data_IF_616101885700
#
_entry.id   IF_616101885700
#
_cell.length_a   1.000
_cell.length_b   1.000
_cell.length_c   1.000
_cell.angle_alpha   90.00
_cell.angle_beta   90.00
_cell.angle_gamma   90.00
#
_symmetry.space_group_name_H-M   'P 1'
#
loop_
_entity.id
_entity.type
_entity.pdbx_description
1 polymer ?
#
# COMPACT_ATOMS: atom_id res chain seq x y z
N UNK A 1 -23.98 -14.01 7.69
CA UNK A 1 -23.56 -13.26 9.27
C UNK A 1 -24.90 -12.61 8.97
N UNK A 2 -25.84 -12.15 9.89
CA UNK A 2 -26.65 -11.35 10.39
C UNK A 2 -26.73 -9.83 10.30
N UNK A 3 -27.20 -8.60 9.88
CA UNK A 3 -26.82 -7.45 9.18
C UNK A 3 -27.87 -6.57 10.20
N UNK A 4 -27.56 -5.60 11.24
CA UNK A 4 -28.18 -4.90 11.37
C UNK A 4 -28.14 -3.65 12.09
N UNK A 5 -28.89 -2.44 12.73
CA UNK A 5 -28.26 -1.56 12.93
C UNK A 5 -27.99 -1.67 14.08
N UNK A 6 -26.37 -1.25 14.23
CA UNK A 6 -25.50 -0.95 15.29
C UNK A 6 -26.13 -0.01 16.43
N UNK A 7 -26.24 -0.33 17.39
CA UNK A 7 -26.96 0.73 18.98
C UNK A 7 -26.34 1.96 18.30
N UNK A 8 -24.69 2.04 18.77
CA UNK A 8 -23.57 3.06 18.88
C UNK A 8 -23.80 4.04 17.71
N UNK A 9 -23.58 3.23 16.65
CA UNK A 9 -24.00 4.28 15.12
C UNK A 9 -24.94 4.56 14.82
N UNK A 10 -26.14 4.69 15.60
CA UNK A 10 -27.22 4.96 15.71
C UNK A 10 -27.14 6.10 16.67
N UNK A 11 -26.63 5.74 17.83
CA UNK A 11 -26.41 6.91 18.61
C UNK A 11 -25.69 7.99 18.16
N UNK A 12 -24.81 7.69 17.66
CA UNK A 12 -23.41 9.08 16.97
C UNK A 12 -24.59 9.27 16.02
N UNK A 13 -25.00 9.02 14.91
CA UNK A 13 -25.71 9.22 14.11
C UNK A 13 -27.06 10.59 14.15
N UNK A 14 -27.79 9.71 15.15
CA UNK A 14 -29.23 10.81 16.11
C UNK A 14 -28.48 12.07 16.53
N UNK A 15 -27.21 11.95 17.21
CA UNK A 15 -26.92 12.96 17.75
C UNK A 15 -26.09 14.38 16.78
N UNK A 16 -25.78 13.60 15.86
CA UNK A 16 -25.32 14.24 14.56
C UNK A 16 -25.95 15.11 13.79
N UNK A 17 -27.19 14.60 13.66
CA UNK A 17 -28.58 15.12 12.79
C UNK A 17 -28.99 16.33 13.76
N UNK A 18 -29.34 15.87 15.28
CA UNK A 18 -29.76 16.52 15.75
C UNK A 18 -31.48 16.60 15.79
N UNK A 19 -31.94 16.78 14.72
CA UNK A 19 -33.31 16.81 13.95
C UNK A 19 -33.27 15.20 13.96
N UNK A 20 -34.83 14.34 14.26
CA UNK A 20 -35.14 13.28 14.32
C UNK A 20 -35.73 13.21 12.59
N UNK A 21 -36.08 14.35 11.72
CA UNK A 21 -36.58 14.21 10.90
C UNK A 21 -35.64 14.33 9.67
N UNK A 22 -34.32 14.76 9.86
CA UNK A 22 -33.00 14.95 9.36
C UNK A 22 -32.55 12.93 9.07
N UNK A 23 -32.87 12.73 10.10
CA UNK A 23 -32.15 11.13 10.39
C UNK A 23 -32.85 9.85 10.00
N UNK A 24 -33.37 9.99 8.23
CA UNK A 24 -34.16 9.81 7.56
C UNK A 24 -34.26 7.71 7.74
N UNK A 25 -35.11 7.16 6.95
CA UNK A 25 -34.88 5.70 7.26
C UNK A 25 -33.69 5.41 6.09
N UNK A 26 -33.51 6.37 4.68
CA UNK A 26 -32.14 5.98 3.94
C UNK A 26 -31.21 6.38 5.00
N UNK A 27 -30.71 7.02 5.61
CA UNK A 27 -29.58 7.64 6.40
C UNK A 27 -29.50 6.25 7.34
N UNK A 28 -30.43 5.88 7.94
CA UNK A 28 -30.31 4.85 9.30
C UNK A 28 -29.46 3.42 8.45
N UNK A 29 -29.87 3.59 6.86
CA UNK A 29 -28.89 2.34 6.72
C UNK A 29 -27.92 2.53 6.79
N UNK A 30 -27.10 3.55 7.00
CA UNK A 30 -25.28 3.78 7.38
C UNK A 30 -25.18 3.28 8.46
N UNK A 31 -26.25 2.99 9.31
CA UNK A 31 -25.83 2.56 10.67
C UNK A 31 -25.54 1.03 10.65
N UNK A 32 -26.03 0.09 9.58
CA UNK A 32 -25.95 -1.25 9.55
C UNK A 32 -24.69 -1.82 9.55
N UNK A 33 -24.64 -2.84 10.51
CA UNK A 33 -23.25 -3.39 10.72
C UNK A 33 -23.34 -4.86 10.91
N UNK A 34 -22.81 -5.64 10.19
CA UNK A 34 -23.14 -7.48 10.35
C UNK A 34 -22.92 -7.56 12.06
N UNK A 35 -23.09 -8.70 12.34
CA UNK A 35 -23.34 -9.23 13.67
C UNK A 35 -21.97 -9.58 13.99
N UNK A 36 -21.20 -8.82 15.36
CA UNK A 36 -19.87 -9.34 15.59
C UNK A 36 -19.10 -8.02 14.82
N UNK A 37 -19.35 -7.11 14.26
CA UNK A 37 -18.35 -5.85 13.41
C UNK A 37 -18.28 -5.07 14.62
N UNK A 38 -16.29 -4.32 14.65
CA UNK A 38 -16.69 -3.62 15.29
C UNK A 38 -16.67 -2.42 14.36
N UNK A 39 -17.31 -0.78 15.10
CA UNK A 39 -17.30 0.52 14.40
C UNK A 39 -15.33 0.84 14.24
N UNK A 40 -15.28 1.72 12.98
CA UNK A 40 -14.55 2.12 11.95
C UNK A 40 -14.66 3.55 12.46
N UNK A 41 -14.09 4.47 12.59
CA UNK A 41 -14.77 6.30 13.49
C UNK A 41 -14.36 7.02 11.88
N UNK A 42 -15.55 7.69 11.66
CA UNK A 42 -15.30 8.42 10.38
C UNK A 42 -15.48 9.71 10.74
N UNK A 43 -14.24 10.80 11.32
CA UNK A 43 -14.21 11.72 12.14
C UNK A 43 -14.90 13.01 10.88
N UNK A 44 -14.93 12.74 9.55
CA UNK A 44 -15.85 13.49 8.42
C UNK A 44 -16.97 13.44 8.79
N UNK A 45 -17.98 12.50 8.81
CA UNK A 45 -19.33 12.61 8.26
C UNK A 45 -20.01 11.91 9.29
N UNK A 46 -19.49 11.59 10.21
CA UNK A 46 -20.13 11.08 11.61
C UNK A 46 -20.48 8.91 11.01
N UNK A 47 -21.31 8.68 10.05
CA UNK A 47 -21.34 7.50 9.41
C UNK A 47 -20.40 6.35 9.59
N UNK A 48 -20.23 5.77 10.35
CA UNK A 48 -19.31 5.02 10.61
C UNK A 48 -19.14 3.64 9.04
N UNK A 49 -17.78 3.06 9.68
CA UNK A 49 -17.93 2.37 8.95
C UNK A 49 -17.57 0.92 10.01
N UNK A 50 -16.83 -0.28 9.32
CA UNK A 50 -17.16 -1.65 10.57
C UNK A 50 -15.76 -2.28 10.05
N UNK A 51 -15.02 -3.13 10.94
CA UNK A 51 -14.70 -4.23 11.16
C UNK A 51 -14.72 -5.50 10.89
N UNK A 52 -14.52 -6.90 10.68
CA UNK A 52 -14.98 -7.81 10.72
C UNK A 52 -13.68 -8.46 10.67
N UNK A 53 -13.33 -9.10 11.77
CA UNK A 53 -12.10 -9.84 11.32
C UNK A 53 -11.04 -9.47 10.71
N UNK A 54 -10.72 -9.48 9.59
CA UNK A 54 -9.27 -8.69 8.54
C UNK A 54 -10.31 -7.73 7.75
N UNK A 55 -11.14 -7.67 7.33
CA UNK A 55 -11.95 -7.01 6.60
C UNK A 55 -12.28 -5.77 7.20
N UNK A 56 -11.99 -5.16 6.69
CA UNK A 56 -12.69 -3.07 6.89
C UNK A 56 -13.21 -2.52 5.64
N UNK A 57 -14.56 -1.98 6.52
CA UNK A 57 -15.30 -0.96 5.45
C UNK A 57 -15.33 -0.06 5.70
N UNK A 58 -15.23 0.69 4.40
CA UNK A 58 -14.83 2.80 4.61
C UNK A 58 -15.98 2.95 3.82
N UNK A 59 -16.25 4.30 3.45
CA UNK A 59 -17.29 5.12 2.99
C UNK A 59 -16.73 5.29 1.83
N UNK A 60 -16.89 5.22 0.25
CA UNK A 60 -16.68 5.54 -1.16
C UNK A 60 -15.84 6.93 -1.01
N UNK A 61 -16.41 7.68 -0.43
CA UNK A 61 -15.61 9.45 -0.99
C UNK A 61 -14.06 9.31 -0.25
N UNK A 62 -12.71 9.23 -1.36
CA UNK A 62 -11.46 9.37 -1.06
C UNK A 62 -10.98 10.21 0.58
N UNK A 63 -11.71 11.23 0.59
CA UNK A 63 -10.93 11.77 1.70
C UNK A 63 -11.59 11.48 2.67
N UNK A 64 -12.51 10.86 2.97
CA UNK A 64 -13.43 10.17 4.39
C UNK A 64 -12.72 8.39 4.50
N UNK A 65 -12.82 8.49 3.26
CA UNK A 65 -11.76 6.89 3.25
C UNK A 65 -10.41 6.97 3.98
N UNK A 66 -9.72 8.06 3.54
CA UNK A 66 -8.19 8.32 4.04
C UNK A 66 -8.80 8.85 5.91
N UNK A 67 -9.47 9.41 6.01
CA UNK A 67 -9.61 9.99 7.84
C UNK A 67 -9.82 8.41 8.90
N UNK A 68 -11.44 7.91 7.73
CA UNK A 68 -11.85 6.39 8.47
C UNK A 68 -10.42 5.84 8.92
N UNK A 69 -9.25 5.22 7.90
CA UNK A 69 -8.11 4.24 7.82
C UNK A 69 -7.31 5.28 8.96
N UNK A 70 -6.97 6.24 8.70
CA UNK A 70 -5.63 7.04 9.88
C UNK A 70 -6.59 7.03 11.11
N UNK A 71 -7.97 6.93 11.36
CA UNK A 71 -8.67 6.52 12.58
C UNK A 71 -8.12 5.29 12.94
N UNK A 72 -8.15 4.45 12.33
CA UNK A 72 -7.95 3.04 12.66
C UNK A 72 -6.50 2.13 12.56
N UNK A 73 -5.48 2.73 11.71
CA UNK A 73 -4.60 1.93 11.50
C UNK A 73 -4.01 1.26 12.46
N UNK A 74 -3.85 1.96 13.71
CA UNK A 74 -3.47 1.36 15.20
C UNK A 74 -4.06 -0.45 14.92
N UNK A 75 -5.21 -0.65 14.30
CA UNK A 75 -5.49 -2.03 14.81
C UNK A 75 -4.86 -2.83 13.44
N UNK A 76 -4.06 -2.29 12.62
CA UNK A 76 -3.48 -2.93 12.01
C UNK A 76 -2.31 -4.07 12.67
N UNK A 77 -2.62 -5.29 11.76
CA UNK A 77 -1.08 -6.07 12.33
C UNK A 77 0.02 -5.79 11.22
N UNK A 78 0.92 -5.17 11.83
CA UNK A 78 1.82 -4.92 10.51
C UNK A 78 3.04 -6.64 10.22
N UNK A 79 3.61 -6.22 8.86
CA UNK A 79 4.16 -7.85 8.61
C UNK A 79 5.63 -7.37 8.82
N UNK A 80 6.58 -8.29 8.49
CA UNK A 80 8.08 -7.47 8.23
C UNK A 80 7.95 -6.25 7.62
N UNK A 81 8.78 -5.31 7.28
CA UNK A 81 8.53 -4.14 6.20
C UNK A 81 9.26 -4.95 5.06
N UNK A 82 8.82 -4.66 4.12
CA UNK A 82 9.78 -5.05 2.82
C UNK A 82 10.46 -3.58 2.40
N UNK A 83 11.52 -4.03 2.41
CA UNK A 83 12.49 -2.58 2.31
C UNK A 83 12.94 -2.72 0.45
N UNK A 84 12.98 -1.37 -0.06
CA UNK A 84 13.34 -1.47 -1.48
C UNK A 84 14.72 -0.30 -1.85
N UNK A 85 15.55 -1.20 -2.72
CA UNK A 85 16.42 -0.47 -3.28
C UNK A 85 16.34 -0.16 -5.08
N UNK A 86 16.74 1.05 -5.44
CA UNK A 86 16.54 1.33 -6.34
C UNK A 86 17.51 1.14 -7.31
N UNK A 87 18.15 0.79 -8.46
CA UNK A 87 19.68 0.70 -9.55
C UNK A 87 19.44 1.58 -10.98
N UNK A 88 19.61 2.85 -11.03
CA UNK A 88 19.25 3.23 -12.27
C UNK A 88 20.64 2.76 -13.17
N UNK A 89 19.83 2.34 -14.48
CA UNK A 89 21.01 2.49 -15.84
C UNK A 89 20.51 2.73 -16.67
N UNK A 90 21.49 3.52 -17.96
CA UNK A 90 21.19 3.91 -19.25
C UNK A 90 21.65 2.81 -19.99
N UNK A 91 21.50 1.55 -19.83
CA UNK A 91 21.58 0.02 -20.54
C UNK A 91 19.67 -0.28 -20.79
N UNK A 92 20.04 -0.36 -22.12
CA UNK A 92 18.35 -0.95 -22.56
C UNK A 92 18.27 -2.33 -21.76
N UNK A 93 16.96 -1.94 -21.51
CA UNK A 93 16.49 -2.82 -21.01
C UNK A 93 16.75 -4.92 -21.06
N UNK A 94 16.83 -4.58 -22.82
CA UNK A 94 17.27 -6.02 -22.99
C UNK A 94 18.76 -6.30 -23.51
N UNK A 95 19.05 -5.63 -22.67
CA UNK A 95 20.84 -5.84 -22.61
C UNK A 95 21.02 -6.36 -21.00
N UNK A 96 20.28 -5.69 -20.21
CA UNK A 96 20.47 -5.74 -18.70
C UNK A 96 19.91 -7.25 -18.29
N UNK A 97 19.03 -7.68 -19.27
CA UNK A 97 17.78 -8.98 -18.77
C UNK A 97 18.53 -10.02 -18.40
N UNK A 98 19.55 -10.67 -19.05
CA UNK A 98 20.47 -11.69 -18.47
C UNK A 98 20.64 -11.84 -17.66
N UNK A 99 21.67 -10.77 -17.40
CA UNK A 99 22.59 -10.34 -16.08
C UNK A 99 21.21 -10.11 -14.73
N UNK A 100 20.65 -9.60 -15.23
CA UNK A 100 19.56 -9.22 -13.64
C UNK A 100 18.73 -10.62 -13.39
N UNK A 101 18.21 -11.74 -14.79
CA UNK A 101 17.73 -12.91 -14.32
C UNK A 101 19.08 -13.48 -13.39
N UNK A 102 20.00 -13.74 -14.02
CA UNK A 102 21.63 -14.46 -13.41
C UNK A 102 21.65 -13.72 -11.75
N UNK A 103 21.38 -12.55 -11.70
CA UNK A 103 21.98 -12.05 -10.05
C UNK A 103 20.08 -12.54 -9.29
N UNK A 104 19.11 -12.61 -10.12
CA UNK A 104 17.69 -13.35 -9.41
C UNK A 104 17.95 -14.60 -8.96
N UNK A 105 19.01 -15.55 -9.22
CA UNK A 105 18.39 -16.99 -9.28
C UNK A 105 19.91 -16.88 -8.03
N UNK A 106 20.40 -15.81 -7.96
CA UNK A 106 21.28 -16.01 -6.73
C UNK A 106 21.04 -15.81 -5.55
N UNK A 107 20.09 -14.19 -5.51
CA UNK A 107 18.88 -13.48 -4.65
C UNK A 107 17.65 -14.13 -4.72
N UNK A 108 17.44 -15.55 -4.60
CA UNK A 108 16.09 -16.25 -4.57
C UNK A 108 14.83 -15.97 -3.47
N UNK A 109 15.69 -14.90 -2.46
CA UNK A 109 14.85 -14.05 -1.64
C UNK A 109 14.57 -12.83 -1.63
N UNK A 110 15.04 -12.21 -2.83
CA UNK A 110 14.63 -11.16 -3.13
C UNK A 110 13.81 -10.85 -4.55
N UNK A 111 12.99 -9.75 -4.26
CA UNK A 111 12.16 -9.90 -5.82
C UNK A 111 13.01 -8.62 -6.66
N UNK A 112 13.29 -8.88 -7.65
CA UNK A 112 13.76 -8.04 -8.58
C UNK A 112 13.16 -8.10 -9.88
N UNK A 113 13.09 -6.45 -10.11
CA UNK A 113 12.50 -6.02 -11.28
C UNK A 113 12.57 -5.20 -11.67
N UNK A 114 12.67 -5.04 -13.76
CA UNK A 114 13.26 -3.74 -14.34
C UNK A 114 11.75 -3.10 -14.97
N UNK A 115 12.02 -1.89 -14.70
CA UNK A 115 10.86 -1.04 -15.12
C UNK A 115 11.80 0.23 -16.38
N UNK A 116 11.47 0.08 -17.16
CA UNK A 116 11.88 0.73 -18.62
C UNK A 116 11.22 2.34 -18.45
N UNK A 117 11.81 3.81 -18.83
CA UNK A 117 11.40 4.78 -18.77
C UNK A 117 11.84 5.92 -19.89
N UNK A 118 11.34 6.79 -20.02
CA UNK A 118 12.16 8.02 -20.49
C UNK A 118 12.63 8.81 -19.53
N UNK A 119 14.11 9.57 -19.23
CA UNK A 119 14.14 10.88 -18.89
C UNK A 119 14.96 12.08 -19.68
N UNK A 120 14.27 12.65 -19.92
CA UNK A 120 15.07 14.21 -20.52
C UNK A 120 15.16 13.69 -21.99
N UNK A 121 14.80 12.66 -22.39
CA UNK A 121 14.41 12.17 -24.03
C UNK A 121 15.55 10.84 -24.40
N UNK A 122 16.23 10.28 -23.19
CA UNK A 122 16.81 9.37 -23.16
C UNK A 122 16.31 7.88 -22.51
N UNK A 123 16.70 7.19 -22.74
CA UNK A 123 16.05 5.81 -22.12
C UNK A 123 17.00 5.57 -20.96
N UNK A 124 16.18 4.85 -19.84
CA UNK A 124 16.84 4.67 -18.70
C UNK A 124 16.33 3.32 -18.33
N UNK A 125 16.71 2.68 -17.17
CA UNK A 125 15.65 1.63 -16.70
C UNK A 125 16.05 1.44 -14.74
N UNK A 126 15.09 1.62 -14.61
CA UNK A 126 14.70 1.51 -13.01
C UNK A 126 14.70 0.22 -12.58
N UNK A 127 16.11 -0.61 -12.15
CA UNK A 127 16.19 -1.98 -11.69
C UNK A 127 15.36 -2.00 -10.05
N UNK A 128 14.56 -2.43 -9.77
CA UNK A 128 13.82 -3.03 -8.45
C UNK A 128 14.32 -3.49 -7.86
N UNK A 129 14.84 -3.69 -6.50
CA UNK A 129 15.31 -5.25 -5.60
C UNK A 129 14.49 -5.03 -4.50
N UNK A 130 13.83 -5.97 -3.69
CA UNK A 130 12.61 -5.81 -2.86
C UNK A 130 13.06 -7.13 -2.10
N UNK A 131 12.79 -6.62 -0.38
CA UNK A 131 12.96 -7.74 0.39
C UNK A 131 13.23 -7.54 1.68
N UNK A 132 13.08 -8.23 2.72
CA UNK A 132 13.18 -8.12 4.07
C UNK A 132 14.14 -8.09 5.34
N UNK A 133 15.18 -8.19 4.33
CA UNK A 133 16.68 -8.44 4.89
C UNK A 133 17.55 -6.99 4.40
N UNK A 134 17.69 -5.67 4.94
CA UNK A 134 18.51 -4.90 4.51
C UNK A 134 19.71 -5.39 4.06
N UNK A 135 20.69 -6.14 4.54
CA UNK A 135 22.31 -6.53 4.25
C UNK A 135 22.09 -7.51 2.73
N UNK A 136 20.86 -7.91 2.46
CA UNK A 136 20.86 -9.00 1.61
C UNK A 136 20.84 -7.92 0.43
N UNK A 137 19.87 -6.64 0.63
CA UNK A 137 19.71 -6.19 -0.65
C UNK A 137 20.70 -5.08 -0.79
N UNK A 138 22.00 -4.78 0.44
CA UNK A 138 22.65 -4.26 -0.15
C UNK A 138 23.88 -5.32 -0.55
N UNK A 139 23.88 -5.90 -0.94
CA UNK A 139 24.63 -7.42 -1.36
C UNK A 139 25.05 -7.40 -2.94
N UNK A 140 22.97 -7.39 -3.04
CA UNK A 140 22.62 -7.36 -4.59
C UNK A 140 22.60 -6.30 -5.38
N UNK A 141 22.29 -5.25 -4.28
CA UNK A 141 22.62 -3.54 -4.91
C UNK A 141 24.06 -3.38 -5.80
N UNK A 142 25.27 -3.65 -4.87
CA UNK A 142 26.56 -4.00 -5.04
C UNK A 142 26.77 -4.63 -6.27
N UNK A 143 26.70 -5.65 -5.83
CA UNK A 143 26.62 -6.36 -7.45
C UNK A 143 26.05 -6.38 -8.83
N UNK A 144 24.63 -5.79 -8.74
CA UNK A 144 24.01 -4.78 -9.54
C UNK A 144 25.29 -4.40 -10.53
N UNK A 145 25.17 -3.25 -9.22
CA UNK A 145 25.98 -2.01 -10.22
C UNK A 145 27.26 -2.55 -10.95
N UNK A 146 27.89 -3.41 -10.19
CA UNK A 146 29.22 -3.37 -10.38
C UNK A 146 29.52 -4.39 -11.95
N UNK A 147 28.17 -5.72 -12.07
CA UNK A 147 27.72 -5.61 -13.27
C UNK A 147 27.30 -4.66 -14.52
N UNK A 148 26.58 -3.96 -13.94
CA UNK A 148 26.46 -2.77 -15.12
C UNK A 148 27.39 -1.93 -15.61
N UNK A 149 28.41 -1.60 -14.67
CA UNK A 149 29.62 -0.97 -14.28
C UNK A 149 30.78 -1.42 -15.76
N UNK A 150 30.67 -2.90 -15.43
CA UNK A 150 31.56 -3.96 -16.35
C UNK A 150 31.01 -4.11 -17.90
N UNK A 151 29.64 -3.64 -18.08
CA UNK A 151 29.26 -3.64 -19.19
C UNK A 151 28.89 -2.16 -19.95
N UNK A 152 29.87 -1.29 -19.19
CA UNK A 152 29.90 0.44 -19.73
C UNK A 152 28.97 1.13 -19.34
N UNK A 153 27.75 0.43 -18.70
CA UNK A 153 26.70 1.32 -18.26
C UNK A 153 27.17 1.96 -17.24
N UNK A 154 26.23 3.24 -16.84
CA UNK A 154 26.08 4.35 -15.82
C UNK A 154 25.23 3.23 -14.60
N UNK A 155 25.62 3.62 -13.39
CA UNK A 155 24.71 2.57 -12.28
C UNK A 155 24.67 3.94 -10.66
N UNK A 156 23.39 4.57 -10.51
CA UNK A 156 22.92 5.24 -9.92
C UNK A 156 22.23 4.38 -8.55
N UNK A 157 22.38 4.33 -7.09
CA UNK A 157 21.47 3.27 -6.38
C UNK A 157 20.59 4.88 -5.49
N UNK A 158 19.13 4.54 -5.49
CA UNK A 158 18.53 5.34 -4.76
C UNK A 158 17.92 4.24 -3.59
N UNK A 159 18.14 4.81 -2.53
CA UNK A 159 16.89 3.78 -1.28
C UNK A 159 15.85 4.74 -0.69
N UNK A 160 14.62 4.10 -0.64
CA UNK A 160 13.38 4.37 -0.15
C UNK A 160 13.23 3.55 1.13
#
# INVERSE_FOLDING_TARGET
>A
VGISEHPEAVARMTRHYGDPALFTPARRRMARVPHGGVLVDNPVSVAPGFQMENVFTFAGIPKVAEAMFQSMKHRLVGGTPVLSRTVRTNLPEGIIAEPLGALQKRFEDLDIGSYPAFRNGKPSVSLVLRGTDDARLVAASLELMDTIRKMNGEAEEFVQ
#
